data_IF_375319446948
#
_entry.id   IF_375319446948
#
_cell.length_a   1.000
_cell.length_b   1.000
_cell.length_c   1.000
_cell.angle_alpha   90.00
_cell.angle_beta   90.00
_cell.angle_gamma   90.00
#
_symmetry.space_group_name_H-M   'P 1'
#
loop_
_entity.id
_entity.type
_entity.pdbx_description
1 polymer ?
#
# COMPACT_ATOMS: atom_id res chain seq x y z
N UNK A 1 -37.36 -9.84 24.30
CA UNK A 1 -36.01 -10.08 23.50
C UNK A 1 -36.20 -9.41 22.72
N UNK A 2 -35.31 -8.65 22.09
CA UNK A 2 -35.06 -7.67 21.05
C UNK A 2 -33.77 -8.34 20.25
N UNK A 3 -34.43 -9.24 18.97
CA UNK A 3 -33.75 -9.65 18.13
C UNK A 3 -33.74 -8.47 16.74
N UNK A 4 -33.12 -7.19 17.33
CA UNK A 4 -32.59 -6.15 16.43
C UNK A 4 -31.35 -6.89 15.40
N UNK A 5 -31.50 -6.92 14.13
CA UNK A 5 -30.19 -7.33 13.14
C UNK A 5 -30.63 -5.57 12.70
N UNK A 6 -29.02 -5.22 13.01
CA UNK A 6 -29.39 -3.53 12.21
C UNK A 6 -29.39 -2.72 12.89
N UNK A 7 -29.11 -2.53 14.37
CA UNK A 7 -29.81 -1.93 15.67
C UNK A 7 -28.34 -1.08 15.60
N UNK A 8 -28.39 0.48 14.90
CA UNK A 8 -27.46 1.89 15.18
C UNK A 8 -27.24 1.89 16.71
N UNK A 9 -26.49 1.77 17.29
CA UNK A 9 -26.15 1.99 18.50
C UNK A 9 -25.07 3.50 18.80
N UNK A 10 -25.73 4.50 19.03
CA UNK A 10 -24.95 5.78 19.01
C UNK A 10 -23.86 6.12 20.19
N UNK A 11 -22.60 5.69 20.06
CA UNK A 11 -21.27 5.48 21.18
C UNK A 11 -21.61 7.00 21.04
N UNK A 12 -21.17 7.13 23.09
CA UNK A 12 -20.89 9.15 22.96
C UNK A 12 -19.80 8.93 22.86
N UNK A 13 -19.24 10.20 22.03
CA UNK A 13 -18.08 10.63 21.44
C UNK A 13 -17.47 11.35 22.98
N UNK A 14 -16.78 10.37 22.89
CA UNK A 14 -16.15 10.89 24.17
C UNK A 14 -15.32 12.19 23.73
N UNK A 15 -15.16 13.21 23.54
CA UNK A 15 -14.51 14.59 23.50
C UNK A 15 -12.95 14.62 24.86
N UNK A 16 -12.45 13.40 24.26
CA UNK A 16 -10.94 13.75 24.78
C UNK A 16 -10.15 14.94 24.45
N UNK A 17 -10.04 16.09 25.12
CA UNK A 17 -8.79 16.82 24.18
C UNK A 17 -7.58 16.61 24.80
N UNK A 18 -7.14 15.54 23.53
CA UNK A 18 -5.69 15.45 23.37
C UNK A 18 -5.40 16.57 22.90
N UNK A 19 -4.20 17.62 23.46
CA UNK A 19 -3.86 18.64 23.11
C UNK A 19 -2.61 17.72 21.74
N UNK A 20 -2.64 16.97 20.57
CA UNK A 20 -1.95 16.91 20.01
C UNK A 20 -1.42 18.36 19.05
N UNK A 21 0.08 18.64 19.76
CA UNK A 21 1.05 19.23 19.40
C UNK A 21 1.73 19.32 17.91
N UNK A 22 1.42 18.82 17.23
CA UNK A 22 1.96 19.06 15.87
C UNK A 22 1.30 17.92 14.60
N UNK A 23 0.47 17.67 14.11
CA UNK A 23 0.00 17.12 13.15
C UNK A 23 -0.56 18.54 11.73
N UNK A 24 0.33 18.92 11.35
CA UNK A 24 0.52 20.06 10.16
C UNK A 24 -1.13 20.03 9.30
N UNK A 25 -1.87 20.82 9.38
CA UNK A 25 -2.89 21.43 8.58
C UNK A 25 -3.46 20.50 7.45
N UNK A 26 -4.32 19.47 7.88
CA UNK A 26 -4.89 19.14 6.22
C UNK A 26 -5.45 20.52 5.58
N UNK A 27 -4.75 20.79 4.78
CA UNK A 27 -5.16 21.44 4.27
C UNK A 27 -6.34 20.98 3.17
N UNK A 28 -7.45 21.21 3.59
CA UNK A 28 -8.72 20.77 2.54
C UNK A 28 -8.35 21.74 1.48
N UNK A 29 -7.69 21.06 0.12
CA UNK A 29 -7.46 21.26 -0.69
C UNK A 29 -9.21 21.83 -1.22
N UNK A 30 -9.28 23.10 -2.05
CA UNK A 30 -10.44 23.56 -2.35
C UNK A 30 -10.78 22.90 -3.89
N UNK A 31 -12.14 22.47 -4.21
CA UNK A 31 -12.26 22.10 -5.42
C UNK A 31 -11.97 22.34 -6.22
N UNK A 32 -11.28 21.91 -7.41
CA UNK A 32 -10.57 22.56 -8.61
C UNK A 32 -11.49 21.95 -10.02
N UNK A 33 -11.44 22.21 -11.06
CA UNK A 33 -11.85 21.94 -12.31
C UNK A 33 -10.66 21.26 -12.80
N UNK A 34 -11.27 19.89 -13.33
CA UNK A 34 -10.23 19.02 -13.93
C UNK A 34 -8.96 19.65 -14.60
N UNK A 35 -9.58 20.57 -15.56
CA UNK A 35 -8.94 21.04 -16.39
C UNK A 35 -7.94 22.12 -15.98
N UNK A 36 -7.71 22.50 -14.36
CA UNK A 36 -6.79 23.46 -13.98
C UNK A 36 -5.69 22.36 -13.21
N UNK A 37 -5.96 21.13 -13.49
CA UNK A 37 -4.81 19.94 -12.68
C UNK A 37 -3.86 19.99 -13.99
N UNK A 38 -2.51 20.25 -13.41
CA UNK A 38 -1.53 20.42 -14.08
C UNK A 38 -1.27 18.63 -13.91
N UNK A 39 -1.07 18.13 -15.13
CA UNK A 39 -0.21 17.07 -14.90
C UNK A 39 0.98 16.83 -14.69
N UNK A 40 1.56 16.88 -13.61
CA UNK A 40 2.88 16.90 -13.03
C UNK A 40 3.53 15.40 -13.27
N UNK A 41 4.61 15.01 -14.51
CA UNK A 41 5.17 13.35 -14.32
C UNK A 41 5.23 12.73 -12.62
N UNK A 42 4.23 11.96 -12.92
CA UNK A 42 3.99 11.10 -11.80
C UNK A 42 4.85 10.52 -11.16
N UNK A 43 5.72 10.97 -9.67
CA UNK A 43 6.88 10.07 -9.49
C UNK A 43 6.49 8.72 -9.51
N UNK A 44 7.08 7.77 -10.16
CA UNK A 44 7.01 6.10 -10.40
C UNK A 44 7.98 5.64 -10.03
N UNK A 45 7.74 4.13 -9.12
CA UNK A 45 8.50 3.27 -9.03
C UNK A 45 8.80 2.33 -9.75
N UNK A 46 9.84 1.70 -10.61
CA UNK A 46 10.03 0.19 -11.48
C UNK A 46 10.08 -1.10 -10.60
N UNK A 47 9.14 -1.48 -11.01
CA UNK A 47 9.26 -2.97 -10.05
C UNK A 47 10.44 -3.85 -10.52
N UNK A 48 11.03 -3.53 -11.78
CA UNK A 48 12.37 -4.13 -12.22
C UNK A 48 11.82 -5.19 -12.88
N UNK A 49 9.96 -5.36 -13.37
CA UNK A 49 9.45 -6.45 -14.20
C UNK A 49 8.93 -5.52 -15.14
N UNK A 50 9.72 -5.54 -16.58
CA UNK A 50 8.51 -4.90 -17.83
C UNK A 50 7.48 -4.79 -17.96
N UNK A 51 6.67 -6.32 -17.84
CA UNK A 51 5.43 -6.83 -17.87
C UNK A 51 4.43 -5.88 -16.91
N UNK A 52 5.10 -6.04 -15.82
CA UNK A 52 4.19 -5.57 -14.85
C UNK A 52 4.60 -4.26 -14.43
N UNK A 53 5.49 -3.28 -14.92
CA UNK A 53 5.53 -1.74 -15.20
C UNK A 53 4.60 -1.46 -16.30
N UNK A 54 4.75 -2.31 -17.28
CA UNK A 54 3.75 -2.12 -18.31
C UNK A 54 2.13 -2.09 -18.12
N UNK A 55 1.56 -3.39 -17.14
CA UNK A 55 0.27 -2.86 -16.74
C UNK A 55 0.19 -2.31 -15.53
N UNK A 56 1.11 -1.67 -15.01
CA UNK A 56 1.00 -0.56 -14.12
C UNK A 56 1.08 0.87 -14.97
N UNK A 57 1.08 0.93 -16.16
CA UNK A 57 1.04 2.27 -16.81
C UNK A 57 2.81 2.73 -16.61
N UNK A 58 3.48 2.42 -16.25
CA UNK A 58 5.16 2.84 -16.42
C UNK A 58 5.72 2.40 -15.05
N UNK A 59 5.08 1.79 -13.81
CA UNK A 59 5.25 1.58 -12.41
C UNK A 59 4.81 1.72 -11.29
N UNK A 60 4.56 1.76 -10.08
CA UNK A 60 4.16 1.82 -9.35
C UNK A 60 4.17 3.62 -8.84
N UNK A 61 2.60 3.99 -8.68
CA UNK A 61 3.02 5.24 -8.57
C UNK A 61 2.78 5.82 -7.29
N UNK A 62 3.45 6.90 -7.08
CA UNK A 62 3.84 7.21 -5.31
C UNK A 62 2.84 7.46 -4.62
N UNK A 63 1.97 6.76 -3.31
CA UNK A 63 1.11 7.06 -2.90
C UNK A 63 0.16 6.52 -3.18
N UNK A 64 -0.14 5.47 -4.40
CA UNK A 64 -1.31 4.55 -4.91
C UNK A 64 -1.15 3.11 -4.32
N UNK A 65 -2.43 2.66 -4.36
CA UNK A 65 -2.18 1.05 -3.62
C UNK A 65 -2.77 0.39 -5.15
N UNK A 66 -1.89 -0.93 -5.14
CA UNK A 66 -2.09 -1.73 -5.88
C UNK A 66 -2.51 -3.42 -5.00
N UNK A 67 -3.15 -3.77 -5.75
CA UNK A 67 -4.00 -4.90 -5.05
C UNK A 67 -3.28 -6.01 -6.18
N UNK A 68 -2.70 -7.30 -5.22
CA UNK A 68 -2.65 -8.26 -6.04
C UNK A 68 -3.75 -9.60 -6.21
N UNK A 69 -4.28 -9.81 -6.92
CA UNK A 69 -4.92 -10.82 -6.77
C UNK A 69 -4.55 -12.21 -7.51
N UNK A 70 -5.29 -13.39 -7.11
CA UNK A 70 -4.85 -14.48 -7.68
C UNK A 70 -4.94 -15.90 -6.79
N UNK A 71 -5.24 -17.04 -7.23
CA UNK A 71 -5.54 -18.25 -6.49
C UNK A 71 -4.30 -18.81 -5.69
N UNK A 72 -4.48 -19.45 -4.30
CA UNK A 72 -2.92 -19.76 -3.78
C UNK A 72 -2.32 -20.20 -4.30
N UNK A 73 -1.43 -20.51 -3.78
CA UNK A 73 0.03 -21.05 -4.75
C UNK A 73 0.58 -20.78 -6.26
N UNK A 74 -0.28 -19.53 -6.95
CA UNK A 74 0.33 -19.17 -7.94
C UNK A 74 1.71 -18.44 -7.85
N UNK A 75 2.14 -17.45 -7.29
CA UNK A 75 3.39 -17.10 -6.80
C UNK A 75 3.26 -15.53 -6.48
N UNK A 76 2.51 -15.25 -5.80
CA UNK A 76 1.48 -13.93 -5.73
C UNK A 76 2.89 -13.40 -4.93
N UNK A 77 3.16 -14.26 -3.51
CA UNK A 77 3.75 -14.00 -2.52
C UNK A 77 5.58 -13.66 -2.83
N UNK A 78 5.73 -14.65 -3.89
CA UNK A 78 7.03 -14.50 -4.50
C UNK A 78 7.32 -13.29 -5.52
N UNK A 79 6.44 -12.81 -5.95
CA UNK A 79 6.27 -12.08 -7.54
C UNK A 79 6.19 -11.16 -6.15
N UNK A 80 5.37 -10.68 -5.52
CA UNK A 80 6.03 -9.58 -4.51
C UNK A 80 7.06 -9.20 -3.98
N UNK A 81 7.57 -10.42 -3.39
CA UNK A 81 9.16 -10.63 -2.42
C UNK A 81 10.20 -10.19 -3.49
N UNK A 82 10.51 -10.63 -4.72
CA UNK A 82 11.05 -9.72 -5.97
C UNK A 82 11.02 -8.17 -6.08
N UNK A 83 9.47 -8.14 -6.59
CA UNK A 83 9.50 -6.57 -6.53
C UNK A 83 9.93 -5.59 -5.25
N UNK A 84 9.75 -6.25 -3.74
CA UNK A 84 10.12 -5.84 -3.20
C UNK A 84 11.75 -5.43 -2.77
N UNK A 85 12.68 -6.76 -3.25
CA UNK A 85 13.93 -6.57 -3.73
C UNK A 85 14.69 -5.80 -4.50
N UNK A 86 14.17 -5.74 -5.61
CA UNK A 86 14.36 -4.82 -6.93
C UNK A 86 14.04 -3.60 -6.41
N UNK A 87 12.97 -3.14 -5.65
CA UNK A 87 13.11 -1.65 -4.85
C UNK A 87 14.55 -1.56 -4.39
N UNK A 88 14.10 -2.17 -2.91
CA UNK A 88 15.52 -1.91 -2.02
C UNK A 88 16.70 -2.09 -2.42
N UNK A 89 16.93 -2.88 -3.89
CA UNK A 89 18.22 -2.64 -4.46
C UNK A 89 18.83 -1.10 -4.91
N UNK A 90 17.44 -0.32 -5.32
CA UNK A 90 17.16 0.79 -5.58
C UNK A 90 17.65 2.06 -4.51
N UNK A 91 18.11 1.21 -3.47
CA UNK A 91 18.35 2.37 -2.31
C UNK A 91 16.79 2.82 -1.53
N UNK A 92 15.90 2.55 -1.63
CA UNK A 92 14.46 2.67 -1.28
C UNK A 92 13.99 1.71 0.13
N UNK A 93 13.75 2.40 0.66
CA UNK A 93 13.44 1.34 1.91
C UNK A 93 11.92 0.55 1.53
N UNK A 94 11.71 -0.91 2.10
CA UNK A 94 10.49 -1.49 1.74
C UNK A 94 10.39 -2.41 3.23
N UNK A 95 9.13 -1.99 3.21
CA UNK A 95 8.57 -2.84 4.63
C UNK A 95 7.53 -3.71 3.88
N UNK A 96 8.00 -5.23 4.36
CA UNK A 96 7.18 -6.32 3.96
C UNK A 96 6.51 -7.14 5.31
N UNK A 97 5.05 -6.55 4.94
CA UNK A 97 4.27 -7.43 6.30
C UNK A 97 3.63 -8.69 5.94
N UNK A 98 3.60 -9.97 6.56
CA UNK A 98 3.03 -11.31 5.98
C UNK A 98 2.45 -11.42 7.29
N UNK A 99 0.53 -11.92 7.45
CA UNK A 99 0.11 -12.28 7.98
C UNK A 99 -0.27 -14.24 7.75
N UNK A 100 0.51 -14.56 7.02
CA UNK A 100 0.38 -15.65 6.63
C UNK A 100 1.69 -16.93 6.64
N UNK A 101 2.71 -16.41 6.39
CA UNK A 101 3.93 -16.51 6.51
C UNK A 101 4.60 -16.30 7.70
N UNK A 102 5.56 -17.45 8.53
CA UNK A 102 6.71 -16.96 9.13
C UNK A 102 7.51 -16.32 9.24
N UNK A 103 8.03 -15.16 9.81
CA UNK A 103 9.35 -14.97 9.13
C UNK A 103 10.89 -15.46 8.63
N UNK A 104 11.05 -16.47 9.69
CA UNK A 104 11.76 -17.81 8.74
C UNK A 104 11.25 -18.22 7.42
N UNK A 105 10.12 -18.57 7.00
CA UNK A 105 9.33 -18.82 6.06
C UNK A 105 9.94 -17.65 4.79
N UNK A 106 9.51 -16.74 5.36
CA UNK A 106 9.77 -15.37 4.17
C UNK A 106 11.37 -14.91 3.91
N UNK A 107 12.27 -15.60 4.82
CA UNK A 107 13.97 -15.08 5.09
C UNK A 107 14.47 -16.49 3.56
N UNK A 108 14.10 -17.61 4.00
CA UNK A 108 14.33 -18.85 3.22
C UNK A 108 13.89 -18.32 1.66
N UNK A 109 12.60 -18.10 1.43
CA UNK A 109 12.08 -17.47 0.14
C UNK A 109 13.18 -16.31 -0.18
N UNK A 110 13.18 -15.47 0.42
CA UNK A 110 14.10 -14.61 0.09
C UNK A 110 16.17 -15.23 -0.83
N UNK A 111 16.23 -15.72 0.32
CA UNK A 111 17.52 -16.59 -0.22
C UNK A 111 17.43 -16.83 -1.31
N UNK A 112 16.25 -17.57 -1.55
CA UNK A 112 16.37 -18.82 -3.00
C UNK A 112 16.16 -17.44 -4.69
N UNK A 113 15.44 -16.36 -3.99
CA UNK A 113 15.14 -15.50 -4.97
C UNK A 113 16.68 -14.79 -5.26
N UNK A 114 17.58 -14.55 -4.02
CA UNK A 114 19.38 -14.58 -4.58
C UNK A 114 18.73 -12.89 -3.20
N UNK A 115 19.81 -13.05 -2.54
CA UNK A 115 21.06 -11.88 -1.55
C UNK A 115 21.01 -10.62 -2.53
#
# INVERSE_FOLDING_TARGET
MCKAWNSLIEEPVVKTKTVAKGLSSNTYKKPSRLSEIQLEEEDRFHTGFEELDRVLGGGVVRGSLVLVGGDPGIGKSTLLLQVCKNISDNKKDVLYISGEESLKQIKMRAKRIGD
#
